data_IF_872225330066
#
_entry.id   IF_872225330066
#
_cell.length_a   1.000
_cell.length_b   1.000
_cell.length_c   1.000
_cell.angle_alpha   90.00
_cell.angle_beta   90.00
_cell.angle_gamma   90.00
#
_symmetry.space_group_name_H-M   'P 1'
#
loop_
_entity.id
_entity.type
_entity.pdbx_description
1 polymer ?
#
# COMPACT_ATOMS: atom_id res chain seq x y z
N UNK A 1 -8.64 -0.83 -33.19
CA UNK A 1 -7.44 -0.72 -31.96
C UNK A 1 -6.94 0.56 -31.23
N UNK A 2 -8.19 0.81 -30.04
CA UNK A 2 -7.72 1.34 -29.12
C UNK A 2 -6.35 2.24 -28.25
N UNK A 3 -5.74 3.28 -28.64
CA UNK A 3 -4.73 3.45 -28.40
C UNK A 3 -4.73 3.58 -26.64
N UNK A 4 -4.43 2.54 -25.81
CA UNK A 4 -3.72 2.61 -23.98
C UNK A 4 -2.68 2.67 -23.78
N UNK A 5 -2.79 4.07 -23.49
CA UNK A 5 -1.76 4.41 -22.13
C UNK A 5 -1.69 3.99 -21.19
N UNK A 6 -0.73 2.87 -21.00
CA UNK A 6 -0.92 1.71 -19.55
C UNK A 6 0.57 2.27 -19.41
N UNK A 7 0.86 3.11 -18.16
CA UNK A 7 1.91 3.17 -17.21
C UNK A 7 2.70 2.18 -16.97
N UNK A 8 3.75 2.76 -16.96
CA UNK A 8 5.15 1.90 -16.45
C UNK A 8 4.84 1.54 -14.95
N UNK A 9 4.81 0.42 -14.44
CA UNK A 9 4.72 0.45 -12.80
C UNK A 9 5.84 1.47 -11.96
N UNK A 10 5.47 1.80 -11.23
CA UNK A 10 6.03 3.02 -10.45
C UNK A 10 6.69 3.85 -11.65
N UNK A 11 5.91 5.16 -11.45
CA UNK A 11 6.25 6.06 -12.41
C UNK A 11 7.20 7.32 -11.84
N UNK A 12 7.46 7.18 -10.77
CA UNK A 12 9.00 7.66 -9.98
C UNK A 12 9.88 7.07 -9.44
N UNK A 13 9.96 5.46 -10.03
CA UNK A 13 10.82 4.61 -9.34
C UNK A 13 10.69 3.95 -8.24
N UNK A 14 11.90 3.28 -7.19
CA UNK A 14 11.60 2.80 -5.99
C UNK A 14 11.64 4.02 -4.96
N UNK A 15 10.83 4.18 -4.29
CA UNK A 15 9.95 5.09 -3.53
C UNK A 15 10.32 4.69 -2.23
N UNK A 16 10.35 3.25 -1.72
CA UNK A 16 10.65 2.73 -0.60
C UNK A 16 11.49 3.23 0.29
N UNK A 17 12.60 3.52 -0.60
CA UNK A 17 14.31 4.13 -0.03
C UNK A 17 14.04 5.27 1.05
N UNK A 18 12.95 6.43 0.63
CA UNK A 18 12.42 8.15 0.88
C UNK A 18 12.14 7.92 2.23
N UNK A 19 11.65 6.51 3.04
CA UNK A 19 11.53 6.77 3.97
C UNK A 19 12.35 6.57 5.61
N UNK A 20 12.29 7.01 6.57
CA UNK A 20 13.59 6.51 7.63
C UNK A 20 12.36 5.35 8.35
N UNK A 21 10.85 6.07 8.46
CA UNK A 21 10.04 4.79 9.27
C UNK A 21 9.07 3.83 8.55
N UNK A 22 8.51 3.11 8.73
CA UNK A 22 7.00 2.45 8.17
C UNK A 22 6.28 1.64 9.20
N UNK A 23 5.02 1.92 8.78
CA UNK A 23 3.93 1.47 9.36
C UNK A 23 3.83 -0.60 8.87
N UNK A 24 3.68 -1.29 10.09
CA UNK A 24 4.08 -2.94 10.28
C UNK A 24 2.75 -3.41 10.50
N UNK A 25 2.00 -3.89 9.46
CA UNK A 25 0.63 -4.56 9.97
C UNK A 25 1.06 -5.78 11.15
N UNK A 26 0.43 -5.58 12.18
CA UNK A 26 -0.24 -6.74 13.13
C UNK A 26 -1.58 -7.68 12.08
N UNK A 27 -0.49 -8.89 11.37
CA UNK A 27 -1.93 -9.11 10.96
C UNK A 27 -2.68 -10.73 12.09
N UNK A 28 -2.28 -10.42 13.43
CA UNK A 28 -2.89 -11.00 14.61
C UNK A 28 -4.14 -10.76 14.85
N UNK A 29 -3.76 -8.94 14.60
CA UNK A 29 -4.84 -8.49 15.37
C UNK A 29 -5.86 -8.02 13.96
N UNK A 30 -5.95 -7.61 13.20
CA UNK A 30 -6.25 -7.23 11.74
C UNK A 30 -7.91 -8.18 11.74
N UNK A 31 -8.92 -7.38 11.68
CA UNK A 31 -9.81 -7.52 11.06
C UNK A 31 -11.05 -7.68 9.94
N UNK A 32 -9.77 -7.66 9.16
CA UNK A 32 -10.19 -7.66 7.92
C UNK A 32 -11.61 -6.51 7.26
N UNK A 33 -11.21 -5.14 7.75
CA UNK A 33 -11.93 -3.98 7.71
C UNK A 33 -11.20 -3.06 5.65
N UNK A 34 -10.17 -3.73 5.62
CA UNK A 34 -9.87 -2.74 3.95
C UNK A 34 -9.23 -1.46 3.94
N UNK A 35 -9.92 -1.07 5.77
CA UNK A 35 -9.45 0.74 5.79
C UNK A 35 -8.38 1.01 5.25
N UNK A 36 -7.02 0.34 5.67
CA UNK A 36 -5.39 0.84 5.19
C UNK A 36 -5.40 0.62 4.25
N UNK A 37 -5.66 -0.20 3.16
CA UNK A 37 -6.26 0.00 2.03
C UNK A 37 -6.54 0.69 0.84
N UNK A 38 -8.37 1.22 1.72
CA UNK A 38 -7.94 2.56 0.93
C UNK A 38 -8.13 3.99 1.53
N UNK A 39 -7.61 3.82 2.36
CA UNK A 39 -6.71 5.25 2.54
C UNK A 39 -4.88 5.37 2.50
N UNK A 40 -4.42 3.94 1.31
CA UNK A 40 -2.91 4.50 1.07
C UNK A 40 -2.82 5.11 -0.14
N UNK A 41 -2.30 6.24 -0.33
CA UNK A 41 -1.85 7.38 -1.26
C UNK A 41 -1.30 6.61 -2.34
N UNK A 42 -0.32 5.29 -2.03
CA UNK A 42 0.29 5.38 -3.01
C UNK A 42 0.02 3.58 -3.67
N UNK A 43 -1.18 3.58 -3.07
CA UNK A 43 -1.97 2.34 -3.60
C UNK A 43 -0.79 1.60 -3.58
N UNK A 44 -0.09 1.00 -2.39
CA UNK A 44 1.06 -0.06 -2.57
C UNK A 44 0.36 -1.32 -1.42
N UNK A 45 -1.06 -1.36 -0.78
CA UNK A 45 -1.67 -2.15 0.13
C UNK A 45 -2.47 -3.30 -1.17
N UNK A 46 -2.40 -4.10 -0.83
CA UNK A 46 -3.13 -5.61 -1.02
C UNK A 46 -4.35 -5.83 -0.26
N UNK A 47 -5.48 -6.07 -0.58
CA UNK A 47 -6.56 -6.14 0.04
C UNK A 47 -8.01 -6.95 -1.03
N UNK A 48 -7.81 -8.11 -0.17
CA UNK A 48 -8.78 -8.72 -0.82
C UNK A 48 -9.56 -9.30 0.62
N UNK A 49 -10.76 -9.31 0.66
CA UNK A 49 -12.14 -9.61 1.98
C UNK A 49 -11.74 -11.00 1.81
N UNK A 50 -11.32 -11.63 2.96
CA UNK A 50 -10.54 -12.90 3.62
C UNK A 50 -9.56 -13.30 3.57
N UNK A 51 -8.62 -12.62 2.77
CA UNK A 51 -6.79 -12.53 2.84
C UNK A 51 -6.19 -11.88 3.11
N UNK A 52 -5.42 -11.76 3.74
CA UNK A 52 -4.39 -11.46 4.95
C UNK A 52 -3.55 -10.04 3.63
N UNK A 53 -3.72 -8.92 4.08
CA UNK A 53 -3.18 -7.54 3.66
C UNK A 53 -1.51 -8.05 3.75
N UNK A 54 -1.03 -7.67 2.18
CA UNK A 54 0.02 -7.65 1.66
C UNK A 54 0.28 -5.91 0.98
N UNK A 55 1.42 -5.50 1.93
CA UNK A 55 1.73 -4.48 1.52
C UNK A 55 3.49 -3.86 0.83
N UNK A 56 3.50 -4.13 -0.55
CA UNK A 56 4.72 -3.50 -1.36
C UNK A 56 5.59 -2.24 -0.32
N UNK A 57 6.24 -2.40 0.43
CA UNK A 57 7.05 -1.47 1.08
C UNK A 57 8.73 -1.44 -0.27
N UNK A 58 8.62 -1.50 -1.00
CA UNK A 58 8.92 -1.28 -2.30
C UNK A 58 8.99 0.24 -2.52
N UNK A 59 7.62 0.60 -2.63
CA UNK A 59 7.23 1.75 -3.29
C UNK A 59 6.36 2.17 -2.29
N UNK A 60 6.25 1.60 -0.65
CA UNK A 60 5.71 2.21 0.26
C UNK A 60 6.81 3.91 0.87
N UNK A 61 5.77 5.01 0.80
CA UNK A 61 6.68 5.79 1.15
C UNK A 61 6.53 6.14 2.67
N UNK A 62 5.71 5.15 3.84
CA UNK A 62 6.10 5.50 5.41
C UNK A 62 5.49 6.19 6.02
N UNK A 63 4.35 7.31 4.90
CA UNK A 63 3.28 7.94 5.16
C UNK A 63 2.64 8.58 6.02
N UNK A 64 2.48 6.55 7.14
CA UNK A 64 1.63 6.25 8.22
C UNK A 64 0.07 6.58 8.68
N UNK A 65 -0.49 7.07 7.33
CA UNK A 65 -1.81 7.40 7.33
C UNK A 65 -2.76 5.75 7.35
N UNK A 66 -2.07 4.63 6.79
CA UNK A 66 -2.64 3.37 6.83
C UNK A 66 -2.71 2.71 8.48
N UNK A 67 -1.64 3.43 9.07
CA UNK A 67 -1.63 3.08 10.65
C UNK A 67 -2.43 4.21 11.29
N UNK A 68 -2.94 5.18 11.15
CA UNK A 68 -3.89 6.38 11.78
C UNK A 68 -5.09 5.60 11.82
N UNK A 69 -5.49 5.21 10.95
CA UNK A 69 -7.12 4.37 10.38
C UNK A 69 -6.81 3.28 10.47
N UNK A 70 -6.24 2.71 11.04
CA UNK A 70 -5.97 1.30 11.37
C UNK A 70 -6.58 0.65 12.77
#
# INVERSE_FOLDING_TARGET
MLPLSIPAPASAGITGTWRTYKPVANLQKCIDCGLCWLYCPESVIDWEKGHKIQIDYMYCKGCGICADVC
#
